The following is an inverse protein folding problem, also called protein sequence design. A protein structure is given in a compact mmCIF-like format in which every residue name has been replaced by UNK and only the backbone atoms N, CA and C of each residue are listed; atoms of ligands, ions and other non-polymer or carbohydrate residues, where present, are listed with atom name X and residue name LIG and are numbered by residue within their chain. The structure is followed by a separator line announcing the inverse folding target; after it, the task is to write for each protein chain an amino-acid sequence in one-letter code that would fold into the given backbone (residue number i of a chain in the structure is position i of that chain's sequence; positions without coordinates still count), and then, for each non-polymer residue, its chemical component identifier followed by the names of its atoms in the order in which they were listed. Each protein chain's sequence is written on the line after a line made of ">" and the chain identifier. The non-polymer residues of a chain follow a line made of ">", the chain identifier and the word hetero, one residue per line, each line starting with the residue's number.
data_IF_951650919278
#
_entry.id   IF_951650919278
#
_cell.length_a   1.000
_cell.length_b   1.000
_cell.length_c   1.000
_cell.angle_alpha   90.00
_cell.angle_beta   90.00
_cell.angle_gamma   90.00
#
_symmetry.space_group_name_H-M   'P 1'
#
loop_
_entity.id
_entity.type
_entity.pdbx_description
1 polymer ?
#
# COMPACT_ATOMS: atom_id res chain seq x y z
N UNK A 1 -39.65 -8.91 31.43
CA UNK A 1 -39.61 -10.52 30.61
C UNK A 1 -39.60 -11.43 30.46
N UNK A 2 -40.67 -12.14 30.66
CA UNK A 2 -40.86 -13.57 30.92
C UNK A 2 -40.18 -14.64 30.66
N UNK A 3 -39.80 -15.39 31.63
CA UNK A 3 -39.22 -17.10 31.36
C UNK A 3 -39.81 -17.73 29.63
N UNK A 4 -40.92 -17.46 29.18
CA UNK A 4 -41.42 -17.95 28.09
C UNK A 4 -40.63 -17.26 26.53
N UNK A 5 -40.25 -15.87 26.73
CA UNK A 5 -40.04 -15.10 25.71
C UNK A 5 -38.15 -15.25 25.79
N UNK A 6 -37.73 -15.59 26.76
CA UNK A 6 -36.37 -16.24 26.93
C UNK A 6 -36.18 -17.62 25.51
N UNK A 7 -37.02 -18.64 26.18
CA UNK A 7 -37.23 -20.31 25.42
C UNK A 7 -37.83 -19.93 23.99
N UNK A 8 -38.25 -18.93 24.02
CA UNK A 8 -38.90 -18.43 21.87
C UNK A 8 -37.30 -18.15 21.53
N UNK A 9 -36.50 -17.27 21.87
CA UNK A 9 -35.17 -16.76 21.08
C UNK A 9 -34.33 -17.76 21.12
N UNK A 10 -34.22 -18.96 22.42
CA UNK A 10 -33.01 -19.86 22.45
C UNK A 10 -33.27 -20.55 21.53
N UNK A 11 -34.69 -21.39 21.51
CA UNK A 11 -35.42 -21.86 20.34
C UNK A 11 -35.07 -21.63 19.03
N UNK A 12 -35.25 -20.11 18.58
CA UNK A 12 -34.89 -19.56 17.27
C UNK A 12 -33.54 -19.12 16.86
N UNK A 13 -33.03 -18.72 17.66
CA UNK A 13 -31.00 -19.17 17.71
C UNK A 13 -30.64 -20.40 17.08
N UNK A 14 -31.18 -21.65 17.77
CA UNK A 14 -31.28 -22.52 17.81
C UNK A 14 -31.45 -23.10 16.75
N UNK A 15 -32.46 -23.06 15.60
CA UNK A 15 -32.84 -23.25 14.61
C UNK A 15 -31.80 -22.61 13.30
N UNK A 16 -31.80 -21.46 13.52
CA UNK A 16 -30.89 -20.74 12.92
C UNK A 16 -29.10 -21.33 12.90
N UNK A 17 -29.04 -21.74 13.59
CA UNK A 17 -27.73 -22.74 13.68
C UNK A 17 -28.31 -24.07 13.15
N UNK A 18 -28.75 -24.70 13.42
CA UNK A 18 -29.39 -25.68 12.87
C UNK A 18 -29.29 -25.71 11.11
N UNK A 19 -30.01 -25.06 10.86
CA UNK A 19 -30.20 -24.34 9.47
C UNK A 19 -29.39 -23.90 8.70
N UNK A 20 -27.83 -24.06 9.12
CA UNK A 20 -26.60 -24.21 8.65
C UNK A 20 -26.31 -24.84 8.00
N UNK A 21 -26.63 -25.35 6.73
CA UNK A 21 -26.25 -26.29 6.17
C UNK A 21 -24.64 -26.29 5.65
N UNK A 22 -23.95 -27.35 5.76
CA UNK A 22 -22.70 -27.65 5.19
C UNK A 22 -22.25 -26.20 4.52
N UNK A 23 -21.51 -25.52 4.73
CA UNK A 23 -20.88 -24.52 4.09
C UNK A 23 -19.85 -25.36 3.33
N UNK A 24 -20.41 -25.24 1.80
CA UNK A 24 -19.81 -26.21 0.64
C UNK A 24 -18.49 -25.26 1.10
N UNK A 25 -17.39 -26.03 1.45
CA UNK A 25 -15.95 -25.73 0.63
C UNK A 25 -15.59 -26.18 -0.47
N UNK A 26 -15.70 -24.72 -0.94
CA UNK A 26 -15.58 -24.97 -2.11
C UNK A 26 -13.75 -25.40 -2.34
N UNK A 27 -14.00 -26.55 -2.53
CA UNK A 27 -12.65 -27.81 -2.47
C UNK A 27 -12.01 -26.62 -4.07
N UNK A 28 -10.77 -26.14 -3.65
CA UNK A 28 -10.05 -25.37 -4.34
C UNK A 28 -9.27 -27.03 -4.96
N UNK A 29 -9.78 -27.43 -5.70
CA UNK A 29 -9.30 -28.79 -6.29
C UNK A 29 -8.12 -27.80 -7.39
N UNK A 30 -6.64 -27.56 -7.31
CA UNK A 30 -5.90 -27.50 -8.17
C UNK A 30 -5.59 -29.08 -8.36
N UNK A 31 -5.67 -28.93 -9.79
CA UNK A 31 -5.49 -30.63 -10.38
C UNK A 31 -3.68 -30.19 -10.96
N UNK A 32 -3.20 -30.92 -9.95
CA UNK A 32 -1.89 -31.44 -10.13
C UNK A 32 -1.76 -32.39 -10.66
N UNK A 33 -1.51 -32.20 -12.57
CA UNK A 33 -1.63 -33.64 -13.05
C UNK A 33 -1.38 -35.10 -12.63
N UNK A 34 -2.06 -36.04 -13.46
CA UNK A 34 -1.73 -37.48 -13.32
C UNK A 34 -0.30 -37.93 -13.17
N UNK A 35 0.19 -38.00 -12.31
CA UNK A 35 1.54 -38.49 -12.67
C UNK A 35 3.13 -38.07 -11.72
N UNK A 36 2.66 -37.04 -11.02
CA UNK A 36 3.76 -36.28 -10.24
C UNK A 36 4.00 -37.14 -9.01
N UNK A 37 5.62 -37.77 -8.22
CA UNK A 37 5.56 -38.39 -6.82
C UNK A 37 5.60 -37.32 -6.30
N UNK A 38 4.93 -38.13 -4.76
CA UNK A 38 4.93 -37.12 -3.40
C UNK A 38 5.98 -36.06 -3.49
N UNK A 39 7.27 -36.56 -3.80
CA UNK A 39 8.18 -35.33 -3.68
C UNK A 39 8.10 -33.97 -4.82
N UNK A 40 7.78 -34.13 -6.02
CA UNK A 40 7.16 -33.44 -6.92
C UNK A 40 6.11 -31.95 -6.61
N UNK A 41 4.84 -33.05 -6.27
CA UNK A 41 4.04 -31.92 -5.24
C UNK A 41 4.04 -31.20 -4.15
N UNK A 42 4.86 -31.60 -3.19
CA UNK A 42 5.84 -31.10 -2.05
C UNK A 42 6.24 -30.03 -2.56
N UNK A 43 7.36 -30.24 -3.94
CA UNK A 43 7.76 -29.20 -4.18
C UNK A 43 6.82 -27.82 -4.61
N UNK A 44 6.08 -28.14 -5.58
CA UNK A 44 4.65 -27.42 -6.17
C UNK A 44 4.29 -26.46 -4.49
N UNK A 45 3.49 -27.14 -3.52
CA UNK A 45 3.21 -26.52 -2.77
C UNK A 45 4.59 -25.59 -2.16
N UNK A 46 5.36 -26.13 -2.04
CA UNK A 46 6.11 -25.18 -1.33
C UNK A 46 6.35 -24.15 -1.75
N UNK A 47 6.56 -24.06 -3.43
CA UNK A 47 6.73 -23.02 -4.01
C UNK A 47 5.52 -22.05 -3.96
N UNK A 48 4.42 -22.95 -4.11
CA UNK A 48 3.18 -22.05 -4.02
C UNK A 48 2.68 -20.96 -2.97
N UNK A 49 3.41 -21.52 -2.18
CA UNK A 49 3.26 -20.90 -0.41
C UNK A 49 3.87 -19.75 -0.53
N UNK A 50 5.52 -20.18 -1.44
CA UNK A 50 6.69 -18.68 -1.13
C UNK A 50 5.94 -17.87 -1.74
N UNK A 51 5.61 -18.03 -3.16
CA UNK A 51 4.91 -16.92 -4.35
C UNK A 51 3.94 -16.53 -3.41
N UNK A 52 2.63 -17.05 -2.59
CA UNK A 52 1.90 -16.33 -2.18
C UNK A 52 2.88 -15.48 -0.69
N UNK A 53 3.23 -15.92 0.19
CA UNK A 53 3.67 -15.07 0.70
C UNK A 53 4.37 -13.99 0.50
N UNK A 54 5.20 -14.05 -0.73
CA UNK A 54 5.60 -12.94 -1.03
C UNK A 54 4.73 -11.29 -1.86
N UNK A 55 3.46 -12.50 -2.30
CA UNK A 55 2.31 -11.71 -2.83
C UNK A 55 2.36 -10.33 -2.85
N UNK A 56 1.86 -9.85 -1.08
CA UNK A 56 1.95 -8.78 -0.63
C UNK A 56 3.10 -7.87 -0.52
N UNK A 57 4.33 -8.32 -0.65
CA UNK A 57 5.81 -7.54 -0.44
C UNK A 57 6.02 -6.81 -2.08
N UNK A 58 5.30 -7.55 -3.42
CA UNK A 58 5.28 -7.31 -4.71
C UNK A 58 4.58 -6.25 -4.90
N UNK A 59 2.97 -6.37 -4.54
CA UNK A 59 2.28 -5.19 -4.90
C UNK A 59 2.53 -4.13 -3.88
N UNK A 60 3.14 -4.22 -2.63
CA UNK A 60 3.66 -2.81 -2.02
C UNK A 60 4.84 -2.40 -3.22
N UNK A 61 5.86 -3.12 -3.25
CA UNK A 61 6.97 -2.65 -4.40
C UNK A 61 6.42 -1.76 -5.58
N UNK A 62 5.50 -2.34 -6.21
CA UNK A 62 5.05 -2.39 -7.36
C UNK A 62 3.84 -0.95 -7.67
N UNK A 63 3.58 -0.81 -6.55
CA UNK A 63 2.13 0.38 -6.89
C UNK A 63 2.74 1.82 -5.79
N UNK A 64 1.59 2.30 -5.70
CA UNK A 64 1.88 3.41 -4.87
C UNK A 64 1.70 3.48 -3.40
N UNK A 65 1.56 2.57 -3.04
CA UNK A 65 1.01 2.27 -1.16
C UNK A 65 2.94 3.15 -0.61
N UNK A 66 4.15 2.94 -1.21
CA UNK A 66 5.33 3.02 -0.25
C UNK A 66 5.55 4.27 -0.44
N UNK A 67 5.13 5.63 -1.55
CA UNK A 67 4.90 6.99 -1.38
C UNK A 67 3.64 7.55 -0.32
N UNK A 68 2.91 6.79 -0.56
CA UNK A 68 1.62 7.24 0.44
C UNK A 68 1.46 6.88 2.07
N UNK A 69 2.64 5.51 2.32
CA UNK A 69 2.46 5.00 3.77
C UNK A 69 3.79 6.00 4.07
N UNK A 70 4.81 6.30 3.75
CA UNK A 70 5.77 7.03 3.76
C UNK A 70 5.69 8.69 4.14
N UNK A 71 4.76 8.73 3.46
CA UNK A 71 4.24 10.51 3.59
C UNK A 71 3.39 10.41 4.66
N UNK A 72 2.31 9.63 5.16
CA UNK A 72 1.60 9.36 5.98
C UNK A 72 2.27 8.94 7.06
N UNK A 73 3.48 8.52 7.33
CA UNK A 73 4.09 8.32 8.41
C UNK A 73 4.89 9.51 8.70
N UNK A 74 5.65 10.29 7.75
CA UNK A 74 6.14 11.65 8.10
C UNK A 74 5.30 12.75 8.55
N UNK A 75 3.99 12.61 8.11
CA UNK A 75 3.16 13.72 8.58
C UNK A 75 2.55 13.46 10.26
N UNK A 76 2.69 12.43 10.46
CA UNK A 76 2.24 11.73 12.23
C UNK A 76 3.68 12.27 12.89
N UNK A 77 4.83 12.13 12.02
CA UNK A 77 5.57 12.69 12.93
C UNK A 77 5.91 14.37 13.11
N UNK A 78 5.99 14.70 11.77
CA UNK A 78 5.63 16.38 11.43
C UNK A 78 4.51 17.06 13.09
N UNK A 79 3.17 16.35 13.24
CA UNK A 79 1.99 16.90 13.87
C UNK A 79 2.56 16.31 15.40
N UNK A 80 4.08 15.84 15.67
CA UNK A 80 4.84 15.24 17.15
C UNK A 80 3.73 14.64 18.25
N UNK A 81 2.61 14.01 17.11
CA UNK A 81 1.96 12.90 17.77
C UNK A 81 2.39 11.33 17.66
N UNK A 82 2.99 10.53 18.94
CA UNK A 82 3.68 9.13 19.03
C UNK A 82 3.18 7.91 18.64
N UNK A 83 1.67 8.51 18.62
CA UNK A 83 1.00 7.36 18.87
C UNK A 83 0.16 7.21 17.93
N UNK A 84 -0.46 8.31 17.79
CA UNK A 84 -1.70 9.04 17.11
C UNK A 84 -1.76 9.54 15.67
N UNK A 85 -2.40 8.99 14.60
CA UNK A 85 -3.59 7.63 14.72
C UNK A 85 -2.46 6.47 14.54
N UNK A 86 -2.83 5.45 15.33
CA UNK A 86 -2.30 3.90 15.12
C UNK A 86 -1.80 3.56 13.85
N UNK A 87 -0.73 2.50 14.08
CA UNK A 87 -0.24 1.95 12.96
C UNK A 87 -1.22 1.45 11.95
N UNK A 88 -2.13 0.50 12.09
CA UNK A 88 -3.52 -0.13 11.73
C UNK A 88 -4.05 0.95 11.02
N UNK A 89 -4.29 2.13 11.23
CA UNK A 89 -5.00 3.45 10.81
C UNK A 89 -4.96 3.98 9.40
N UNK A 90 -3.17 4.18 9.81
CA UNK A 90 -2.21 4.48 8.54
C UNK A 90 -2.08 3.69 7.60
N UNK A 91 -1.56 2.85 7.87
CA UNK A 91 -1.50 1.66 6.77
C UNK A 91 -2.70 1.30 6.08
N UNK A 92 -4.36 1.36 6.50
CA UNK A 92 -5.41 1.14 6.33
C UNK A 92 -5.77 2.66 5.31
N UNK A 93 -5.62 3.41 5.57
CA UNK A 93 -5.71 5.20 4.18
C UNK A 93 -4.79 4.46 3.56
N UNK A 94 -3.36 3.78 3.95
CA UNK A 94 -2.53 4.02 2.28
C UNK A 94 -3.33 3.11 1.32
N UNK A 95 -3.69 1.90 2.22
CA UNK A 95 -4.08 0.67 1.37
C UNK A 95 -5.11 1.60 0.15
N UNK A 96 -6.14 2.16 1.33
CA UNK A 96 -7.28 2.67 0.23
C UNK A 96 -7.18 3.70 -0.27
N UNK A 97 -6.22 4.98 -0.13
CA UNK A 97 -5.68 5.54 -1.25
C UNK A 97 -5.13 4.87 -2.58
N UNK A 98 -3.99 3.63 -2.24
CA UNK A 98 -3.67 3.26 -3.44
C UNK A 98 -4.51 2.23 -3.74
N UNK A 99 -5.28 1.94 -3.79
CA UNK A 99 -6.41 1.24 -4.49
C UNK A 99 -7.06 2.31 -5.36
N UNK A 100 -7.59 3.45 -4.78
CA UNK A 100 -7.69 4.79 -5.47
C UNK A 100 -7.30 4.73 -6.74
N UNK A 101 -5.64 5.36 -6.29
CA UNK A 101 -4.82 5.60 -7.82
C UNK A 101 -4.91 4.26 -8.16
N UNK A 102 -4.63 3.24 -7.56
CA UNK A 102 -4.42 2.23 -8.41
C UNK A 102 -5.42 1.06 -9.48
N UNK A 103 -6.55 1.83 -9.14
CA UNK A 103 -7.68 1.41 -9.64
C UNK A 103 -7.68 1.35 -11.08
N UNK A 104 -7.97 1.74 -12.28
CA UNK A 104 -7.58 1.45 -13.61
C UNK A 104 -6.69 0.38 -13.48
N UNK A 105 -5.64 0.80 -13.06
CA UNK A 105 -4.03 -0.33 -13.50
C UNK A 105 -5.00 -1.83 -12.81
N UNK A 106 -5.70 -1.73 -11.75
CA UNK A 106 -6.36 -3.46 -11.37
C UNK A 106 -7.22 -4.05 -12.19
N UNK A 107 -7.96 -2.78 -12.49
CA UNK A 107 -8.87 -3.43 -13.35
C UNK A 107 -8.38 -3.76 -14.85
N UNK A 108 -7.28 -2.71 -15.66
CA UNK A 108 -6.71 -3.66 -17.04
C UNK A 108 -6.22 -4.98 -16.52
N UNK A 109 -5.51 -4.94 -15.36
CA UNK A 109 -4.50 -6.17 -15.28
C UNK A 109 -5.85 -7.33 -15.22
N UNK A 110 -7.06 -7.41 -14.43
CA UNK A 110 -8.51 -8.15 -14.48
C UNK A 110 -8.79 -8.53 -15.25
N UNK A 111 -9.16 -7.38 -16.56
CA UNK A 111 -9.71 -7.54 -17.60
C UNK A 111 -9.24 -8.31 -18.84
N UNK A 112 -7.73 -7.62 -18.18
CA UNK A 112 -6.68 -8.18 -19.87
C UNK A 112 -5.98 -9.84 -19.74
N UNK A 113 -5.93 -10.13 -18.58
CA UNK A 113 -4.82 -11.15 -17.72
C UNK A 113 -5.91 -12.14 -16.93
N UNK A 114 -6.31 -11.54 -15.69
CA UNK A 114 -7.18 -12.76 -14.78
C UNK A 114 -8.76 -13.41 -15.66
N UNK A 115 -9.11 -12.31 -16.09
CA UNK A 115 -10.24 -12.89 -16.86
C UNK A 115 -10.42 -13.81 -18.09
N UNK A 116 -9.62 -13.64 -18.62
CA UNK A 116 -8.93 -14.21 -20.24
C UNK A 116 -8.28 -16.31 -19.42
N UNK A 117 -8.01 -15.75 -18.56
CA UNK A 117 -7.22 -17.33 -18.03
C UNK A 117 -8.39 -17.89 -17.51
N UNK A 118 -8.91 -17.00 -16.51
CA UNK A 118 -10.37 -17.75 -16.14
C UNK A 118 -11.21 -19.15 -17.30
N UNK A 119 -11.18 -17.97 -18.04
CA UNK A 119 -11.94 -18.53 -19.01
C UNK A 119 -11.25 -20.01 -19.91
N UNK A 120 -10.11 -20.23 -19.75
CA UNK A 120 -9.43 -20.87 -20.33
C UNK A 120 -8.60 -20.77 -21.57
N UNK A 121 -8.70 -19.12 -21.86
CA UNK A 121 -8.61 -18.74 -23.08
C UNK A 121 -7.37 -18.07 -23.61
N UNK A 122 -5.85 -18.29 -22.34
CA UNK A 122 -4.64 -18.01 -22.42
C UNK A 122 -3.86 -19.08 -20.91
N UNK A 123 -3.08 -18.67 -21.65
CA UNK A 123 -2.23 -19.77 -20.62
C UNK A 123 -1.68 -18.99 -19.75
N UNK A 124 -1.38 -19.43 -18.04
CA UNK A 124 -0.69 -18.69 -17.07
C UNK A 124 0.06 -18.01 -17.28
N UNK A 125 1.27 -18.05 -18.06
CA UNK A 125 2.25 -17.52 -18.65
C UNK A 125 2.22 -15.73 -19.21
N UNK A 126 0.85 -16.20 -19.87
CA UNK A 126 0.34 -15.04 -20.65
C UNK A 126 -0.36 -14.37 -20.18
N UNK A 127 -1.11 -14.85 -19.19
CA UNK A 127 -1.98 -14.11 -17.98
C UNK A 127 -1.03 -12.95 -17.57
N UNK A 128 0.06 -13.97 -17.00
CA UNK A 128 1.17 -13.31 -15.87
C UNK A 128 1.55 -11.79 -16.99
N UNK A 129 2.05 -12.11 -18.27
CA UNK A 129 2.85 -10.97 -18.83
C UNK A 129 1.76 -9.87 -19.13
N UNK A 130 -0.04 -10.24 -19.68
CA UNK A 130 -0.60 -9.26 -19.88
C UNK A 130 -1.29 -8.33 -18.59
N UNK A 131 -1.08 -8.76 -17.48
CA UNK A 131 -1.95 -8.56 -16.25
C UNK A 131 -0.58 -7.45 -15.54
N UNK A 132 0.78 -7.85 -16.11
CA UNK A 132 2.12 -7.25 -15.08
C UNK A 132 1.63 -5.91 -16.09
N UNK A 133 1.41 -5.68 -17.13
CA UNK A 133 1.62 -4.56 -18.01
C UNK A 133 1.03 -3.01 -17.24
N UNK A 134 -0.24 -3.10 -17.17
CA UNK A 134 -0.32 -1.64 -16.13
C UNK A 134 0.38 -1.61 -15.51
N UNK A 135 0.64 -2.46 -14.37
CA UNK A 135 2.09 -2.30 -13.11
C UNK A 135 3.50 -1.94 -14.18
N UNK A 136 3.31 -2.32 -14.87
CA UNK A 136 4.73 -1.88 -15.95
C UNK A 136 5.04 -0.62 -16.59
N UNK A 137 3.35 0.30 -16.93
CA UNK A 137 3.19 1.00 -17.49
C UNK A 137 3.18 1.87 -16.58
N UNK A 138 2.70 1.68 -15.08
CA UNK A 138 2.48 2.53 -14.03
C UNK A 138 3.76 2.93 -13.42
N UNK A 139 4.72 1.91 -13.38
CA UNK A 139 5.83 2.43 -13.08
C UNK A 139 7.16 3.11 -13.60
N UNK A 140 6.85 2.37 -15.03
CA UNK A 140 7.40 3.53 -16.15
C UNK A 140 7.18 5.13 -16.20
N UNK A 141 5.91 5.22 -15.77
CA UNK A 141 5.30 6.73 -15.54
C UNK A 141 5.63 7.44 -14.63
N UNK A 142 5.86 6.58 -13.32
CA UNK A 142 6.27 7.60 -12.29
C UNK A 142 8.17 7.36 -12.04
N UNK A 143 9.28 6.40 -12.54
CA UNK A 143 10.01 6.55 -12.37
C UNK A 143 10.95 7.36 -12.56
N UNK A 144 11.80 8.03 -12.23
CA UNK A 144 12.96 8.91 -12.60
C UNK A 144 14.12 8.71 -13.09
N UNK A 145 14.09 9.48 -14.46
CA UNK A 145 15.19 8.98 -15.47
C UNK A 145 16.52 8.56 -14.66
N UNK A 146 17.14 9.22 -13.29
CA UNK A 146 18.34 9.32 -12.92
C UNK A 146 18.70 8.02 -12.49
N UNK A 147 17.48 7.01 -12.02
CA UNK A 147 17.45 6.08 -11.11
C UNK A 147 16.97 4.49 -11.76
N UNK A 148 16.55 4.98 -12.87
CA UNK A 148 16.46 4.29 -14.23
C UNK A 148 17.90 3.87 -14.85
N UNK A 149 18.84 4.80 -15.00
CA UNK A 149 19.99 4.77 -15.51
C UNK A 149 20.92 4.22 -14.60
N UNK A 150 20.91 4.71 -13.46
CA UNK A 150 21.57 3.99 -12.34
C UNK A 150 21.56 2.45 -12.27
N UNK A 151 19.88 1.65 -12.20
CA UNK A 151 19.90 0.13 -12.55
C UNK A 151 20.15 -0.18 -13.45
N UNK A 152 19.85 0.55 -14.68
CA UNK A 152 20.53 -0.19 -16.17
C UNK A 152 21.71 -0.12 -15.63
N UNK A 153 22.68 0.70 -15.50
CA UNK A 153 24.19 0.73 -15.29
C UNK A 153 24.80 -0.43 -14.34
N UNK A 154 23.63 -0.66 -13.33
CA UNK A 154 24.42 -1.26 -12.25
C UNK A 154 24.26 -3.04 -12.74
N UNK A 155 23.54 -3.32 -13.54
CA UNK A 155 22.75 -4.06 -14.29
C UNK A 155 23.60 -5.44 -15.26
N UNK A 156 24.35 -4.27 -15.97
CA UNK A 156 25.22 -4.44 -16.84
C UNK A 156 24.79 -5.85 -17.84
N UNK A 157 22.75 -5.10 -18.23
CA UNK A 157 22.40 -5.68 -19.20
C UNK A 157 22.36 -4.64 -20.57
N UNK A 158 22.41 -4.67 -21.73
CA UNK A 158 22.19 -3.75 -22.48
C UNK A 158 21.24 -3.06 -22.10
N UNK A 159 21.10 -1.63 -22.72
CA UNK A 159 20.18 -0.97 -22.44
C UNK A 159 18.86 -1.17 -23.86
N UNK A 160 17.87 -1.27 -23.36
CA UNK A 160 16.61 -1.63 -24.25
C UNK A 160 16.51 -0.16 -25.21
N UNK A 161 16.31 -0.90 -26.50
CA UNK A 161 15.78 0.20 -27.50
C UNK A 161 14.44 1.05 -27.37
N UNK A 162 13.88 0.38 -26.59
CA UNK A 162 12.52 1.26 -26.11
C UNK A 162 12.10 1.10 -24.38
N UNK A 163 12.07 2.00 -23.53
CA UNK A 163 11.79 2.03 -21.85
C UNK A 163 10.47 1.11 -21.69
N UNK A 164 9.68 0.67 -22.61
CA UNK A 164 8.85 -0.34 -22.15
C UNK A 164 9.72 -1.80 -22.44
N UNK A 165 10.63 -2.36 -22.87
CA UNK A 165 11.36 -3.63 -23.05
C UNK A 165 12.47 -3.11 -21.76
N UNK A 166 12.43 -2.53 -20.95
CA UNK A 166 13.35 -2.76 -19.62
C UNK A 166 12.55 -3.59 -18.66
N UNK A 167 13.86 -4.51 -18.30
CA UNK A 167 13.18 -5.76 -17.44
C UNK A 167 13.02 -5.20 -16.04
N UNK A 168 11.87 -6.03 -15.12
CA UNK A 168 11.28 -5.68 -13.98
C UNK A 168 11.88 -5.43 -12.97
N UNK A 169 13.53 -6.47 -13.15
CA UNK A 169 14.48 -6.18 -12.52
C UNK A 169 15.37 -5.34 -11.87
N UNK A 170 15.19 -4.06 -13.51
CA UNK A 170 15.94 -3.21 -13.29
C UNK A 170 14.52 -2.09 -13.03
N UNK A 171 13.68 -2.51 -13.34
CA UNK A 171 12.54 -1.25 -13.47
C UNK A 171 11.40 -0.84 -11.82
N UNK A 172 11.95 -2.12 -11.24
CA UNK A 172 11.19 -2.36 -9.80
C UNK A 172 12.00 -1.57 -8.54
N UNK A 173 13.41 -1.75 -8.62
CA UNK A 173 14.26 -0.95 -7.70
C UNK A 173 14.29 0.17 -8.33
N UNK A 174 14.36 1.15 -9.44
CA UNK A 174 14.52 1.96 -9.77
C UNK A 174 13.32 2.65 -9.42
N UNK A 175 12.03 2.55 -9.42
CA UNK A 175 11.25 2.91 -8.74
C UNK A 175 10.82 2.88 -7.76
N UNK A 176 11.12 1.45 -7.09
CA UNK A 176 10.91 1.86 -5.14
C UNK A 176 11.99 2.99 -5.08
N UNK A 177 13.07 3.55 -5.37
CA UNK A 177 13.92 4.74 -5.17
C UNK A 177 13.54 5.77 -5.46
N UNK A 178 12.90 5.96 -6.27
CA UNK A 178 11.92 7.22 -7.07
C UNK A 178 10.92 7.41 -6.14
N UNK A 179 10.07 7.01 -5.99
CA UNK A 179 8.76 6.96 -5.19
C UNK A 179 9.73 7.12 -3.44
N UNK A 180 10.55 6.31 -2.86
CA UNK A 180 11.10 7.06 -1.62
C UNK A 180 11.26 8.24 -1.49
N UNK A 181 12.53 8.77 -2.56
CA UNK A 181 12.78 10.54 -3.16
C UNK A 181 11.48 11.23 -2.51
N UNK A 182 10.71 11.24 -3.86
CA UNK A 182 9.14 11.60 -4.04
C UNK A 182 8.43 11.75 -2.48
N UNK A 183 8.33 10.69 -1.56
CA UNK A 183 7.72 11.06 -0.49
C UNK A 183 8.26 11.69 0.88
N UNK A 184 9.90 11.11 0.15
CA UNK A 184 10.41 12.25 1.69
C UNK A 184 10.54 14.15 0.86
N UNK A 185 10.32 14.20 0.05
CA UNK A 185 10.45 15.78 -0.81
C UNK A 185 9.26 16.08 -0.48
N UNK A 186 7.78 15.68 -0.77
CA UNK A 186 6.65 15.79 -0.17
C UNK A 186 6.85 15.90 1.69
N UNK A 187 7.27 15.11 2.39
CA UNK A 187 7.37 14.97 3.70
C UNK A 187 8.22 16.09 4.02
N UNK A 188 9.40 16.21 3.14
CA UNK A 188 10.24 17.67 3.83
C UNK A 188 9.02 18.91 3.92
N UNK A 189 8.44 19.04 2.68
CA UNK A 189 7.46 20.39 2.69
C UNK A 189 6.28 20.22 3.80
N UNK A 190 5.64 18.68 4.17
CA UNK A 190 4.70 18.60 5.25
C UNK A 190 5.50 18.94 6.20
N UNK A 191 6.59 19.18 6.97
CA UNK A 191 7.49 19.22 7.69
C UNK A 191 7.44 20.95 8.16
N UNK A 192 7.66 21.34 6.95
CA UNK A 192 8.14 23.26 7.06
C UNK A 192 7.33 23.84 7.71
N UNK A 193 5.58 24.05 7.70
CA UNK A 193 4.38 24.92 8.70
C UNK A 193 4.93 24.26 10.04
N UNK A 194 4.91 22.72 10.56
CA UNK A 194 4.86 22.32 11.84
C UNK A 194 6.48 23.05 12.54
N UNK A 195 7.29 22.77 11.76
CA UNK A 195 8.39 23.47 12.29
C UNK A 195 9.25 24.67 12.08
N UNK A 196 8.19 26.03 11.96
CA UNK A 196 7.99 27.58 12.28
C UNK A 196 6.99 27.52 13.35
N UNK A 197 6.07 26.92 13.43
CA UNK A 197 5.47 26.39 15.11
C UNK A 197 6.31 26.22 15.98
N UNK A 198 6.95 25.23 15.68
CA UNK A 198 7.45 24.53 17.19
C UNK A 198 9.32 26.12 17.52
N UNK A 199 9.39 26.63 15.87
CA UNK A 199 10.20 27.71 16.36
C UNK A 199 9.45 28.83 16.94
N UNK A 200 8.44 29.25 17.06
CA UNK A 200 8.00 30.68 17.30
C UNK A 200 7.60 30.28 18.94
N UNK A 201 7.16 29.23 19.14
CA UNK A 201 6.67 28.12 20.55
C UNK A 201 8.23 28.03 21.42
N UNK A 202 9.38 27.60 20.54
CA UNK A 202 10.86 27.52 21.06
C UNK A 202 11.26 29.50 21.43
N UNK A 203 10.60 30.08 20.83
CA UNK A 203 11.18 31.67 20.78
C UNK A 203 10.33 32.56 22.39
N UNK A 204 9.28 31.66 21.87
CA UNK A 204 8.61 32.93 23.20
C UNK A 204 9.02 31.85 24.35
N UNK A 205 8.86 30.70 24.44
CA UNK A 205 9.56 30.15 25.91
C UNK A 205 10.72 30.45 26.24
N UNK A 206 11.84 30.57 25.80
CA UNK A 206 12.91 31.19 25.67
C UNK A 206 12.91 32.84 26.25
N UNK A 207 12.11 33.42 25.74
CA UNK A 207 11.98 35.15 26.03
C UNK A 207 11.23 34.78 27.12
N UNK A 208 10.75 34.27 27.97
CA UNK A 208 9.59 33.98 29.06
C UNK A 208 10.70 33.34 30.27
N UNK A 209 12.04 33.18 30.21
CA UNK A 209 12.97 32.34 31.10
C UNK A 209 12.83 30.86 31.13
N UNK A 210 11.83 30.45 30.38
CA UNK A 210 11.15 29.32 31.12
C UNK A 210 12.09 27.88 30.03
N UNK A 211 13.57 27.69 30.44
CA UNK A 211 14.22 26.92 28.77
C UNK A 211 14.02 25.67 29.63
N UNK A 212 13.79 24.74 30.63
CA UNK A 212 13.44 23.60 31.30
C UNK A 212 12.07 23.14 30.77
N UNK A 213 11.09 23.58 30.03
CA UNK A 213 10.26 23.19 28.93
C UNK A 213 10.64 22.61 28.00
N UNK A 214 9.86 21.77 27.48
CA UNK A 214 10.37 20.91 26.32
C UNK A 214 9.72 21.63 25.15
N UNK A 215 10.41 22.72 24.36
CA UNK A 215 9.41 23.56 23.13
C UNK A 215 8.33 22.38 22.56
N UNK A 216 8.31 20.98 22.09
CA UNK A 216 8.11 20.37 21.13
C UNK A 216 6.51 19.92 21.65
N UNK A 217 6.53 19.55 23.23
CA UNK A 217 5.53 19.62 24.48
C UNK A 217 4.11 20.74 24.04
N UNK A 218 4.90 21.61 24.12
CA UNK A 218 4.22 23.14 24.24
C UNK A 218 3.61 23.48 22.98
N UNK A 219 4.48 23.26 21.88
CA UNK A 219 3.60 23.28 20.61
C UNK A 219 3.40 22.36 19.93
N UNK A 220 2.55 21.27 20.57
CA UNK A 220 1.89 20.14 19.77
C UNK A 220 0.52 20.83 19.71
N UNK A 221 -0.25 20.76 20.92
CA UNK A 221 -1.54 21.79 20.64
C UNK A 221 -2.20 22.71 19.41
N UNK A 222 -0.92 23.54 19.03
CA UNK A 222 -1.07 24.55 18.29
C UNK A 222 -0.82 23.74 17.18
N UNK A 223 0.04 22.78 16.91
CA UNK A 223 0.00 22.19 15.57
C UNK A 223 -1.43 20.97 15.38
N UNK A 224 -1.44 20.78 16.07
CA UNK A 224 -3.20 20.01 15.88
C UNK A 224 -4.17 21.07 15.61
N UNK A 225 -4.15 21.96 16.22
CA UNK A 225 -5.36 23.07 15.89
C UNK A 225 -4.96 23.44 14.46
N UNK A 226 -4.16 24.01 14.10
CA UNK A 226 -3.60 24.55 13.02
C UNK A 226 -4.16 23.58 11.67
N UNK A 227 -3.29 22.10 12.49
CA UNK A 227 -3.97 20.96 11.00
C UNK A 227 -5.44 20.69 10.95
N UNK A 228 -6.31 20.94 11.87
CA UNK A 228 -7.51 20.78 11.74
C UNK A 228 -8.26 22.17 11.15
N UNK A 229 -8.12 22.68 11.35
CA UNK A 229 -8.00 24.68 10.96
C UNK A 229 -8.09 24.43 9.26
N UNK A 230 -6.58 24.25 8.63
CA UNK A 230 -6.41 23.90 7.32
C UNK A 230 -6.89 22.78 6.40
N UNK A 231 -7.54 22.16 7.36
CA UNK A 231 -8.13 20.76 6.70
C UNK A 231 -7.61 19.54 6.46
N UNK A 232 -5.99 19.69 7.30
CA UNK A 232 -5.21 18.91 6.65
C UNK A 232 -5.37 17.40 6.19
N UNK A 233 -6.10 16.63 6.64
CA UNK A 233 -6.61 15.31 5.72
C UNK A 233 -7.02 15.09 4.47
N UNK A 234 -7.73 16.24 4.33
CA UNK A 234 -8.03 16.36 2.92
C UNK A 234 -7.16 17.07 1.87
N UNK A 235 -6.47 17.91 2.55
CA UNK A 235 -5.26 18.39 1.78
C UNK A 235 -4.26 17.32 1.33
N UNK A 236 -3.92 16.73 2.22
CA UNK A 236 -2.53 15.72 2.43
C UNK A 236 -2.93 14.54 1.29
N UNK A 237 -4.53 13.74 1.38
CA UNK A 237 -4.97 12.78 1.08
C UNK A 237 -5.32 13.05 -0.64
N UNK A 238 -5.90 14.06 -0.79
CA UNK A 238 -5.67 14.79 -2.48
C UNK A 238 -4.83 15.36 -2.81
N UNK A 239 -3.61 16.34 -2.04
CA UNK A 239 -2.58 15.98 -3.20
C UNK A 239 -1.14 15.05 -3.34
N UNK A 240 -1.71 13.32 -2.33
CA UNK A 240 -1.04 12.82 -2.77
C UNK A 240 -1.52 11.75 -3.82
N UNK A 241 -2.77 11.82 -3.86
CA UNK A 241 -4.06 10.98 -5.44
C UNK A 241 -3.51 12.13 -6.23
N UNK A 242 -3.41 12.90 -6.34
CA UNK A 242 -3.02 14.47 -7.38
C UNK A 242 -1.48 14.11 -7.71
N UNK A 243 -0.79 14.32 -6.90
CA UNK A 243 0.77 13.77 -7.08
C UNK A 243 0.60 11.85 -8.70
N UNK A 244 0.10 11.33 -8.43
CA UNK A 244 0.15 10.20 -9.75
C UNK A 244 -1.03 11.00 -10.56
N UNK A 245 -1.51 11.71 -10.93
CA UNK A 245 -2.44 12.06 -11.63
C UNK A 245 -2.26 13.52 -12.74
N UNK A 246 -1.19 13.52 -12.88
CA UNK A 246 -0.46 14.93 -13.51
C UNK A 246 0.48 14.17 -14.70
#
# INVERSE_FOLDING_TARGET
>A
MSARSRRLSLLAVLTFLLAAGPAAAQDISINFGQGTGLTERVIQMVALLTVLSLAPSILVMVTSFTRIVVVLSLLRTALGTATAPPNAVMVSLALFLTLFVMGPAFQTAYDTGLRPFSAGEITAEQAFERASQPFRAFMLKNVREKDLVLFSDLSREPRPERPQDISLRILTPAFMISELRRAFEIGFLLFLPFLVIDLVVASVLMSMGMMMLPPVVVSLPFKLIFFVLVDGWTLVAGSLVQSYGS
#
